data_IF_433587133253
#
_entry.id   IF_433587133253
#
_cell.length_a   1.000
_cell.length_b   1.000
_cell.length_c   1.000
_cell.angle_alpha   90.00
_cell.angle_beta   90.00
_cell.angle_gamma   90.00
#
_symmetry.space_group_name_H-M   'P 1'
#
loop_
_entity.id
_entity.type
_entity.pdbx_description
1 polymer ?
#
# COMPACT_ATOMS: atom_id res chain seq x y z
N UNK A 1 15.71 16.44 -30.20
CA UNK A 1 14.62 15.85 -29.37
C UNK A 1 14.69 16.69 -28.56
N UNK A 2 13.92 17.48 -28.41
CA UNK A 2 13.65 18.94 -27.05
C UNK A 2 12.75 18.09 -26.26
N UNK A 3 13.10 18.77 -24.61
CA UNK A 3 12.46 18.30 -23.52
C UNK A 3 11.99 19.77 -22.67
N UNK A 4 10.65 19.86 -23.19
CA UNK A 4 9.96 21.22 -22.64
C UNK A 4 9.76 20.81 -21.40
N UNK A 5 10.14 22.44 -20.58
CA UNK A 5 9.24 21.99 -19.56
C UNK A 5 8.52 22.75 -18.74
N UNK A 6 6.93 22.60 -18.52
CA UNK A 6 5.90 23.40 -18.33
C UNK A 6 5.62 24.12 -17.16
N UNK A 7 6.29 23.18 -15.88
CA UNK A 7 5.82 23.62 -14.92
C UNK A 7 6.97 24.44 -14.29
N UNK A 8 6.04 26.14 -14.05
CA UNK A 8 6.93 26.76 -13.34
C UNK A 8 7.32 27.13 -11.59
N UNK A 9 6.78 26.05 -11.30
CA UNK A 9 7.80 25.83 -9.67
C UNK A 9 8.69 25.23 -9.95
N UNK A 10 8.96 24.57 -11.06
CA UNK A 10 9.64 23.12 -11.46
C UNK A 10 10.93 23.64 -11.88
N UNK A 11 10.69 24.91 -13.33
CA UNK A 11 11.39 26.01 -13.52
C UNK A 11 12.20 26.79 -12.49
N UNK A 12 11.78 27.55 -11.44
CA UNK A 12 12.00 28.12 -10.30
C UNK A 12 13.11 27.18 -9.09
N UNK A 13 12.93 26.36 -9.30
CA UNK A 13 13.13 25.31 -8.37
C UNK A 13 14.50 24.80 -8.78
N UNK A 14 14.40 24.55 -10.29
CA UNK A 14 15.88 24.18 -10.96
C UNK A 14 16.64 25.39 -10.94
N UNK A 15 16.90 26.46 -10.96
CA UNK A 15 17.36 27.87 -10.95
C UNK A 15 17.88 28.55 -9.69
N UNK A 16 17.02 27.63 -8.43
CA UNK A 16 17.48 27.73 -7.27
C UNK A 16 18.72 26.97 -7.01
N UNK A 17 18.58 25.49 -7.27
CA UNK A 17 19.58 24.70 -7.44
C UNK A 17 20.62 25.24 -8.03
N UNK A 18 20.31 25.37 -9.15
CA UNK A 18 21.64 25.82 -10.45
C UNK A 18 22.02 26.94 -9.56
N UNK A 19 21.78 28.26 -9.19
CA UNK A 19 22.23 29.22 -8.12
C UNK A 19 22.82 28.89 -6.62
N UNK A 20 22.66 27.87 -6.07
CA UNK A 20 22.89 27.42 -4.90
C UNK A 20 24.26 26.59 -5.38
N UNK A 21 24.92 25.63 -6.45
CA UNK A 21 25.75 24.87 -6.61
C UNK A 21 26.91 25.73 -7.80
N UNK A 22 25.98 26.85 -8.22
CA UNK A 22 27.26 27.64 -9.30
C UNK A 22 27.02 27.04 -10.63
N UNK A 23 26.16 26.32 -11.01
CA UNK A 23 26.22 25.35 -12.16
C UNK A 23 24.96 25.58 -12.95
N UNK A 24 25.25 25.39 -14.63
CA UNK A 24 24.33 25.74 -15.18
C UNK A 24 22.38 24.89 -15.03
N UNK A 25 21.14 25.44 -15.44
CA UNK A 25 19.96 25.04 -15.27
C UNK A 25 20.33 23.33 -16.29
N UNK A 26 20.73 23.22 -16.84
CA UNK A 26 20.76 22.57 -18.28
C UNK A 26 21.49 20.94 -17.34
N UNK A 27 22.57 21.57 -16.55
CA UNK A 27 23.39 20.30 -16.14
C UNK A 27 22.60 19.73 -14.62
N UNK A 28 21.91 20.77 -14.07
CA UNK A 28 20.92 20.07 -12.62
C UNK A 28 19.88 19.14 -13.90
N UNK A 29 19.50 19.46 -14.78
CA UNK A 29 18.39 18.54 -15.69
C UNK A 29 19.01 17.34 -15.99
N UNK A 30 20.15 17.27 -16.72
CA UNK A 30 21.06 16.16 -17.18
C UNK A 30 21.30 15.41 -16.45
N UNK A 31 22.01 15.63 -15.07
CA UNK A 31 22.19 14.94 -13.81
C UNK A 31 20.30 13.98 -13.37
N UNK A 32 19.29 15.22 -13.10
CA UNK A 32 18.36 14.88 -13.09
C UNK A 32 18.08 13.32 -13.85
N UNK A 33 17.64 13.49 -15.14
CA UNK A 33 17.33 12.90 -16.01
C UNK A 33 18.73 11.07 -15.67
N UNK A 34 19.46 11.75 -15.66
CA UNK A 34 20.46 10.34 -15.50
C UNK A 34 20.19 9.58 -14.07
N UNK A 35 19.96 10.29 -13.25
CA UNK A 35 19.63 9.71 -11.53
C UNK A 35 18.06 8.82 -12.19
N UNK A 36 17.24 9.26 -12.36
CA UNK A 36 15.96 8.61 -13.05
C UNK A 36 16.10 7.81 -13.55
N UNK A 37 16.54 7.95 -14.79
CA UNK A 37 16.65 6.29 -16.10
C UNK A 37 18.04 5.90 -15.36
N UNK A 38 18.91 5.85 -14.27
CA UNK A 38 19.44 4.48 -14.11
C UNK A 38 19.23 4.30 -12.58
N UNK A 39 18.44 4.90 -11.65
CA UNK A 39 17.33 4.04 -10.82
C UNK A 39 16.23 2.94 -11.94
N UNK A 40 17.19 1.87 -10.93
CA UNK A 40 16.22 0.84 -11.80
C UNK A 40 14.72 0.79 -10.95
N UNK A 41 13.66 1.16 -11.65
CA UNK A 41 12.51 1.80 -11.07
C UNK A 41 12.84 0.60 -9.42
N UNK A 42 12.50 1.18 -8.34
CA UNK A 42 12.90 1.06 -7.00
C UNK A 42 11.24 -0.31 -7.41
N UNK A 43 11.79 -1.90 -7.38
CA UNK A 43 10.58 -2.59 -7.64
C UNK A 43 10.58 -2.70 -6.06
N UNK A 44 9.41 -1.74 -5.53
CA UNK A 44 9.05 -1.41 -3.77
C UNK A 44 8.25 -3.08 -3.70
N UNK A 45 8.64 -3.77 -3.97
CA UNK A 45 8.03 -5.03 -4.31
C UNK A 45 9.33 -6.09 -4.02
N UNK A 46 9.41 -6.70 -3.23
CA UNK A 46 9.20 -8.29 -2.76
C UNK A 46 8.04 -8.12 -3.59
N UNK A 47 8.38 -8.94 -4.95
CA UNK A 47 7.02 -9.43 -6.15
C UNK A 47 5.63 -9.54 -5.21
N UNK A 48 4.61 -8.79 -5.67
CA UNK A 48 3.56 -8.96 -4.96
C UNK A 48 3.01 -10.70 -4.45
N UNK A 49 3.47 -11.05 -5.61
CA UNK A 49 3.09 -12.62 -5.52
C UNK A 49 4.11 -13.53 -4.70
N UNK A 50 5.38 -12.85 -4.27
CA UNK A 50 6.32 -13.70 -3.15
C UNK A 50 5.99 -12.89 -1.72
N UNK A 51 5.39 -11.66 -1.89
CA UNK A 51 4.90 -11.37 -0.45
C UNK A 51 3.58 -11.81 0.18
N UNK A 52 2.74 -12.40 -0.86
CA UNK A 52 2.00 -13.22 -0.20
C UNK A 52 2.26 -15.17 -0.45
N UNK A 53 3.65 -15.29 -0.50
CA UNK A 53 3.66 -16.73 -0.79
C UNK A 53 3.81 -17.04 0.77
N UNK A 54 2.86 -18.43 1.00
CA UNK A 54 2.85 -19.04 2.49
C UNK A 54 1.68 -18.33 3.30
N UNK A 55 1.11 -17.34 2.66
CA UNK A 55 0.02 -16.66 3.30
C UNK A 55 -1.28 -17.84 3.47
N UNK A 56 -1.92 -18.56 3.74
CA UNK A 56 -2.44 -19.91 4.56
C UNK A 56 -1.93 -20.71 4.90
N UNK A 57 -0.27 -20.54 4.90
CA UNK A 57 0.36 -21.90 5.66
C UNK A 57 0.62 -21.55 7.24
N UNK A 58 -0.63 -21.48 7.98
CA UNK A 58 -0.62 -21.18 9.57
C UNK A 58 -0.40 -22.29 10.37
N UNK A 59 -0.41 -23.54 9.30
CA UNK A 59 -0.67 -25.21 10.35
C UNK A 59 -2.51 -25.02 10.81
N UNK A 60 -3.25 -24.07 11.22
CA UNK A 60 -4.27 -24.09 11.25
C UNK A 60 -5.49 -24.60 10.34
N UNK A 61 -6.39 -25.57 11.24
CA UNK A 61 -7.59 -26.25 10.88
C UNK A 61 -7.82 -25.13 9.91
N UNK A 62 -8.44 -25.66 8.39
CA UNK A 62 -9.51 -24.95 7.61
C UNK A 62 -10.87 -24.39 8.11
N UNK A 63 -11.09 -23.26 8.26
CA UNK A 63 -12.16 -22.75 8.61
C UNK A 63 -12.99 -21.96 7.94
N UNK A 64 -12.64 -22.43 6.26
CA UNK A 64 -14.09 -21.73 6.04
C UNK A 64 -15.24 -22.42 5.56
N UNK A 65 -15.27 -23.77 6.12
CA UNK A 65 -16.63 -24.30 6.32
C UNK A 65 -17.07 -24.10 7.63
N UNK A 66 -16.80 -23.03 8.58
CA UNK A 66 -17.55 -22.72 9.85
C UNK A 66 -17.92 -21.38 9.98
N UNK A 67 -18.35 -20.84 8.66
CA UNK A 67 -18.84 -19.57 8.30
C UNK A 67 -19.63 -19.15 9.58
N UNK A 68 -20.80 -19.93 9.54
CA UNK A 68 -22.00 -19.58 10.03
C UNK A 68 -21.92 -19.90 12.10
N UNK A 69 -20.70 -20.87 12.10
CA UNK A 69 -20.46 -21.32 13.65
C UNK A 69 -19.94 -20.01 14.33
N UNK A 70 -18.60 -19.69 13.42
CA UNK A 70 -18.19 -18.37 14.05
C UNK A 70 -18.73 -17.00 13.77
N UNK A 71 -19.86 -16.72 12.74
CA UNK A 71 -20.57 -15.88 12.95
C UNK A 71 -21.72 -15.72 13.84
N UNK A 72 -22.11 -16.68 14.52
CA UNK A 72 -23.34 -16.76 15.52
C UNK A 72 -22.23 -16.26 17.10
N UNK A 73 -20.64 -16.80 16.96
CA UNK A 73 -20.56 -16.50 18.26
C UNK A 73 -19.58 -14.60 18.57
N UNK A 74 -19.77 -14.10 17.11
CA UNK A 74 -19.56 -12.69 17.39
C UNK A 74 -20.10 -11.65 18.00
N UNK A 75 -19.79 -10.63 18.67
CA UNK A 75 -19.69 -9.39 19.61
C UNK A 75 -21.48 -8.99 18.94
N UNK A 76 -21.45 -9.49 17.42
CA UNK A 76 -23.21 -8.44 16.81
C UNK A 76 -23.08 -9.43 15.81
N UNK A 77 -24.10 -10.66 15.89
CA UNK A 77 -24.26 -11.89 15.32
C UNK A 77 -24.79 -11.43 14.06
N UNK A 78 -24.79 -11.66 12.22
CA UNK A 78 -25.55 -11.12 11.66
C UNK A 78 -26.87 -11.15 11.59
N UNK A 79 -27.20 -12.59 12.69
CA UNK A 79 -28.55 -12.88 12.92
C UNK A 79 -29.50 -11.65 14.27
N UNK A 80 -28.80 -10.52 14.37
CA UNK A 80 -29.19 -9.69 15.36
C UNK A 80 -28.77 -10.34 17.05
N UNK A 81 -29.05 -9.93 17.78
CA UNK A 81 -28.92 -9.88 19.32
C UNK A 81 -29.99 -10.65 19.64
N UNK A 82 -29.71 -12.25 19.59
CA UNK A 82 -30.63 -12.70 20.11
C UNK A 82 -30.40 -12.62 22.21
N UNK A 83 -31.66 -12.15 22.24
CA UNK A 83 -31.91 -12.35 23.62
C UNK A 83 -32.30 -13.53 23.88
N UNK A 84 -31.49 -14.27 24.74
CA UNK A 84 -31.00 -15.35 25.41
C UNK A 84 -32.52 -15.00 26.32
N UNK A 85 -33.71 -16.11 25.93
CA UNK A 85 -35.23 -16.03 26.77
C UNK A 85 -34.59 -17.18 28.17
N UNK A 86 -33.86 -15.76 28.91
CA UNK A 86 -34.13 -16.62 30.30
C UNK A 86 -35.40 -16.67 30.57
N UNK A 87 -35.51 -17.81 30.63
CA UNK A 87 -36.90 -18.62 30.55
C UNK A 87 -37.41 -19.81 29.84
N UNK A 88 -36.85 -21.30 30.99
CA UNK A 88 -37.32 -22.01 31.43
C UNK A 88 -36.46 -22.89 31.88
N UNK A 89 -36.45 -23.17 33.47
CA UNK A 89 -35.96 -24.19 34.31
C UNK A 89 -37.37 -25.18 34.39
N UNK A 90 -37.35 -25.88 34.32
CA UNK A 90 -38.24 -27.36 34.86
C UNK A 90 -37.41 -28.28 35.78
N UNK A 91 -37.11 -27.99 36.94
CA UNK A 91 -37.62 -28.61 38.01
C UNK A 91 -37.49 -27.80 39.18
#
# INVERSE_FOLDING_TARGET
MVIEIMDQRLIQQIGRIAATEQRAPEQIVADALRLYTTQPRKTSGVSFLLSIAGQGDSGVNDVSMRDEEILATEVDPARGWRVEREDENPA
#
